data_IF_373819229553
#
_entry.id   IF_373819229553
#
_cell.length_a   1.000
_cell.length_b   1.000
_cell.length_c   1.000
_cell.angle_alpha   90.00
_cell.angle_beta   90.00
_cell.angle_gamma   90.00
#
_symmetry.space_group_name_H-M   'P 1'
#
loop_
_entity.id
_entity.type
_entity.pdbx_description
1 polymer ?
#
# COMPACT_ATOMS: atom_id res chain seq x y z
N UNK A 1 0.45 -7.02 6.64
CA UNK A 1 1.90 -6.98 6.41
C UNK A 1 2.46 -7.15 4.97
N UNK A 2 2.01 -8.20 4.19
CA UNK A 2 2.03 -8.54 3.02
C UNK A 2 1.67 -7.24 1.74
N UNK A 3 0.72 -6.74 1.89
CA UNK A 3 0.77 -5.56 1.40
C UNK A 3 1.74 -4.34 1.69
N UNK A 4 1.93 -4.22 2.88
CA UNK A 4 3.13 -3.22 3.08
C UNK A 4 4.74 -3.96 2.52
N UNK A 5 4.76 -4.74 2.26
CA UNK A 5 6.40 -5.55 1.75
C UNK A 5 6.51 -5.62 0.18
N UNK A 6 5.23 -6.01 -0.30
CA UNK A 6 4.85 -5.42 -2.03
C UNK A 6 4.50 -3.78 -2.17
N UNK A 7 4.65 -3.26 -1.43
CA UNK A 7 4.47 -1.53 -1.74
C UNK A 7 6.06 -1.37 -2.06
N UNK A 8 6.67 -1.86 -0.63
CA UNK A 8 7.94 -1.61 -0.19
C UNK A 8 9.02 -2.21 -1.84
N UNK A 9 8.69 -3.11 -2.26
CA UNK A 9 9.35 -4.14 -3.50
C UNK A 9 8.84 -3.34 -4.54
N UNK A 10 7.91 -2.77 -4.87
CA UNK A 10 7.50 -1.43 -6.41
C UNK A 10 8.37 -0.53 -5.85
N UNK A 11 8.30 0.42 -4.70
CA UNK A 11 9.21 1.24 -4.32
C UNK A 11 10.83 1.16 -4.72
N UNK A 12 11.12 0.36 -4.45
CA UNK A 12 12.83 -0.20 -4.60
C UNK A 12 13.14 -0.43 -5.64
N UNK A 13 12.10 -1.05 -6.62
CA UNK A 13 12.12 -1.30 -7.88
C UNK A 13 12.02 -0.50 -8.80
N UNK A 14 11.77 0.86 -8.36
CA UNK A 14 11.32 2.37 -8.93
C UNK A 14 10.10 2.00 -9.66
N UNK A 15 8.64 2.17 -9.31
CA UNK A 15 7.56 1.69 -9.82
C UNK A 15 7.39 2.45 -11.35
N UNK A 16 7.35 1.32 -12.21
CA UNK A 16 7.75 1.46 -13.87
C UNK A 16 6.58 0.57 -14.53
N UNK A 17 5.50 1.32 -13.60
CA UNK A 17 3.74 1.23 -14.18
C UNK A 17 3.28 0.05 -13.22
N UNK A 18 1.95 0.52 -12.68
CA UNK A 18 1.34 -0.69 -12.48
C UNK A 18 -0.44 -0.70 -12.77
N UNK A 19 -0.55 -1.63 -13.02
CA UNK A 19 -1.89 -2.03 -13.63
C UNK A 19 -3.11 -1.10 -12.98
N UNK A 20 -4.26 -1.26 -13.19
CA UNK A 20 -5.26 -0.13 -13.67
C UNK A 20 -5.75 -0.77 -12.11
N UNK A 21 -6.24 -1.39 -11.64
CA UNK A 21 -6.57 -1.59 -10.23
C UNK A 21 -5.44 -2.16 -8.91
N UNK A 22 -3.87 -2.32 -9.65
CA UNK A 22 -2.91 -2.03 -8.94
C UNK A 22 -2.61 -0.86 -8.56
N UNK A 23 -2.79 0.00 -9.18
CA UNK A 23 -2.25 1.51 -8.82
C UNK A 23 -3.04 2.09 -7.96
N UNK A 24 -3.76 1.95 -7.78
CA UNK A 24 -5.19 2.50 -6.61
C UNK A 24 -4.91 1.65 -5.49
N UNK A 25 -4.79 0.48 -5.66
CA UNK A 25 -4.32 0.01 -4.22
C UNK A 25 -2.60 0.56 -3.35
N UNK A 26 -2.02 0.48 -4.28
CA UNK A 26 -0.66 0.98 -3.89
C UNK A 26 -0.61 2.36 -3.03
N UNK A 27 -1.54 3.44 -4.41
CA UNK A 27 -1.43 4.82 -4.06
C UNK A 27 -2.01 4.70 -2.52
N UNK A 28 -3.73 3.92 -1.73
CA UNK A 28 -4.10 3.80 -0.35
C UNK A 28 -3.40 3.71 0.18
N UNK A 29 -2.01 2.33 0.26
CA UNK A 29 -1.16 2.39 1.21
C UNK A 29 -0.30 3.22 1.40
N UNK A 30 0.19 3.93 0.21
CA UNK A 30 1.09 5.54 0.23
C UNK A 30 0.92 6.40 0.84
N UNK A 31 -0.47 6.74 0.99
CA UNK A 31 -1.68 8.06 1.14
C UNK A 31 -1.21 7.32 3.16
N UNK A 32 -1.01 5.98 3.80
CA UNK A 32 -1.12 6.30 4.65
C UNK A 32 -0.11 5.60 5.66
N UNK A 33 1.07 4.80 4.84
CA UNK A 33 2.60 4.47 5.21
C UNK A 33 2.92 4.66 3.73
N UNK A 34 4.63 5.41 4.53
CA UNK A 34 5.50 6.16 3.48
C UNK A 34 6.32 5.06 3.10
N UNK A 35 6.51 5.64 2.08
CA UNK A 35 8.09 4.30 1.86
C UNK A 35 8.83 3.87 3.15
N UNK A 36 9.67 3.43 3.32
CA UNK A 36 10.61 3.01 4.41
C UNK A 36 11.74 3.57 3.49
N UNK A 37 12.42 4.43 4.91
CA UNK A 37 13.64 4.86 3.53
C UNK A 37 14.66 4.84 4.83
N UNK A 38 14.52 5.19 6.05
CA UNK A 38 15.22 4.78 7.34
C UNK A 38 14.46 3.55 8.07
N UNK A 39 15.57 3.28 8.92
CA UNK A 39 15.04 2.09 10.15
C UNK A 39 13.31 2.42 11.13
N UNK A 40 12.44 2.05 11.15
CA UNK A 40 11.54 2.74 12.14
C UNK A 40 10.57 1.52 12.77
N UNK A 41 10.22 1.40 13.95
CA UNK A 41 9.38 0.47 14.73
C UNK A 41 7.93 0.48 13.24
N UNK A 42 7.68 -0.92 12.98
CA UNK A 42 6.93 -1.38 11.18
C UNK A 42 5.25 -1.65 12.41
N UNK A 43 5.37 -1.91 13.89
CA UNK A 43 3.74 -2.22 14.31
C UNK A 43 2.90 -1.34 13.49
N UNK A 44 2.57 0.05 13.65
CA UNK A 44 1.94 1.17 13.17
C UNK A 44 1.50 1.16 11.61
N UNK A 45 2.58 0.89 11.04
CA UNK A 45 2.36 0.66 9.55
C UNK A 45 1.66 -0.61 9.33
N UNK A 46 2.07 -1.89 10.48
CA UNK A 46 1.32 -2.81 9.86
C UNK A 46 -0.29 -2.92 10.06
N UNK A 47 -0.29 -2.07 11.41
CA UNK A 47 -1.41 -1.96 11.76
C UNK A 47 -2.56 -1.16 10.66
N UNK A 48 -1.84 0.14 10.28
CA UNK A 48 -2.57 0.84 9.49
C UNK A 48 -2.86 -0.22 7.86
N UNK A 49 -1.81 -0.68 7.22
CA UNK A 49 -2.11 -1.47 6.52
C UNK A 49 -3.27 -2.17 6.70
N UNK A 50 -3.28 -3.23 7.84
CA UNK A 50 -4.51 -4.23 8.30
C UNK A 50 -5.96 -3.12 8.30
N UNK A 51 -5.42 -2.25 8.92
CA UNK A 51 -7.18 -1.05 9.04
C UNK A 51 -7.63 -0.77 7.36
N UNK A 52 -6.89 -0.34 6.45
CA UNK A 52 -7.38 -0.58 5.17
C UNK A 52 -7.64 -1.75 4.74
N UNK A 53 -7.85 -2.75 5.03
CA UNK A 53 -8.22 -3.80 4.32
C UNK A 53 -9.35 -4.28 5.09
N UNK A 54 -9.24 -4.40 6.71
CA UNK A 54 -10.93 -4.39 7.68
C UNK A 54 -11.50 -3.67 7.15
N UNK A 55 -11.53 -2.56 7.07
CA UNK A 55 -12.40 -1.06 6.81
C UNK A 55 -12.90 -0.69 5.84
N UNK A 56 -12.35 -1.90 4.50
CA UNK A 56 -12.75 -2.21 3.02
C UNK A 56 -12.35 -0.75 2.37
N UNK A 57 -11.21 -0.10 2.98
CA UNK A 57 -11.12 1.34 1.79
C UNK A 57 -10.07 0.61 0.98
N UNK A 58 -9.62 -0.31 0.97
CA UNK A 58 -8.41 -0.27 -0.21
C UNK A 58 -9.27 -1.18 -1.34
N UNK A 59 -10.32 -1.87 -1.10
CA UNK A 59 -11.12 -2.78 -2.20
C UNK A 59 -11.96 -1.01 -2.81
N UNK A 60 -12.71 -0.70 -1.86
CA UNK A 60 -13.37 0.25 -2.57
C UNK A 60 -12.23 1.41 -3.53
N UNK A 61 -10.87 1.57 -3.31
CA UNK A 61 -10.46 2.43 -3.80
C UNK A 61 -10.01 1.70 -5.37
N UNK A 62 -9.63 0.41 -5.19
CA UNK A 62 -9.83 -0.37 -6.68
C UNK A 62 -10.74 -0.42 -7.12
N UNK A 63 -12.36 -0.75 -6.64
CA UNK A 63 -13.29 -0.87 -7.25
C UNK A 63 -13.65 0.56 -8.25
N UNK A 64 -13.21 1.75 -7.53
CA UNK A 64 -13.03 3.25 -8.59
C UNK A 64 -12.47 2.97 -9.49
N UNK A 65 -11.39 2.53 -9.76
CA UNK A 65 -11.23 1.85 -11.46
C UNK A 65 -11.49 1.14 -12.22
N UNK A 66 -12.19 0.56 -11.88
CA UNK A 66 -13.20 -0.50 -12.57
C UNK A 66 -14.66 0.31 -13.26
#
# INVERSE_FOLDING_TARGET
MEIMCACQGIDLRGNKGLGDGTEPAYKAVRKCVPMLEDDRPLYEDINKCENLIIDNTLIQEVEKSL
#
